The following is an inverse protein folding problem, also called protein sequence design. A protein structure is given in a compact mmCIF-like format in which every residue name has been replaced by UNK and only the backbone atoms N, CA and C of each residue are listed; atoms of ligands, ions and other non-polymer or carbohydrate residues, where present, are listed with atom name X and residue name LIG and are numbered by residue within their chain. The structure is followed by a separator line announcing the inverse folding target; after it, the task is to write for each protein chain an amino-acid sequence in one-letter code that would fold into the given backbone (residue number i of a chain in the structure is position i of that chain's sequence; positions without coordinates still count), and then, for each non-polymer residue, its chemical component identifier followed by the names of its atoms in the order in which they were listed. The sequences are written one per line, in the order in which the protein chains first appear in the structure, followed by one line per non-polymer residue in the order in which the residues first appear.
data_IF_478800608372
#
_entry.id   IF_478800608372
#
_cell.length_a   1.000
_cell.length_b   1.000
_cell.length_c   1.000
_cell.angle_alpha   90.00
_cell.angle_beta   90.00
_cell.angle_gamma   90.00
#
_symmetry.space_group_name_H-M   'P 1'
#
loop_
_entity.id
_entity.type
_entity.pdbx_description
1 polymer ?
#
# COMPACT_ATOMS: atom_id res chain seq x y z
N UNK A 1 1.69 21.88 -7.07
CA UNK A 1 0.43 21.41 -6.83
C UNK A 1 0.22 21.08 -5.61
N UNK A 2 -0.96 22.06 -4.85
CA UNK A 2 -1.57 21.77 -3.64
C UNK A 2 -2.67 21.45 -3.12
N UNK A 3 -2.87 19.76 -3.05
CA UNK A 3 -4.09 19.02 -2.47
C UNK A 3 -4.54 19.86 -1.07
N UNK A 4 -5.51 20.70 -1.04
CA UNK A 4 -5.93 21.17 0.72
C UNK A 4 -7.09 19.87 1.41
N UNK A 5 -6.46 18.89 2.18
CA UNK A 5 -7.25 17.96 2.55
C UNK A 5 -7.06 18.60 4.25
N UNK A 6 -7.88 17.49 5.20
CA UNK A 6 -7.53 17.84 6.45
C UNK A 6 -6.69 16.59 6.87
N UNK A 7 -5.40 16.80 7.63
CA UNK A 7 -4.60 15.45 8.08
C UNK A 7 -5.41 15.35 9.51
N UNK A 8 -5.89 13.71 9.16
CA UNK A 8 -6.37 13.23 10.55
C UNK A 8 -5.35 11.87 11.13
N UNK A 9 -5.28 12.30 12.07
CA UNK A 9 -4.25 11.41 12.90
C UNK A 9 -4.15 9.85 12.20
N UNK A 10 -5.12 9.14 12.22
CA UNK A 10 -5.32 7.87 11.69
C UNK A 10 -5.00 7.82 10.11
N UNK A 11 -5.39 8.41 9.61
CA UNK A 11 -4.96 8.59 7.96
C UNK A 11 -3.04 8.67 8.26
N UNK A 12 -2.34 9.85 8.45
CA UNK A 12 -1.15 9.65 9.06
C UNK A 12 -0.45 8.10 9.73
N UNK A 13 -1.05 7.56 10.94
CA UNK A 13 -0.52 6.34 11.28
C UNK A 13 -0.98 5.23 10.30
N UNK A 14 -1.42 5.22 9.18
CA UNK A 14 -2.09 4.25 8.21
C UNK A 14 -0.55 4.62 6.94
N UNK A 15 -0.46 5.76 6.68
CA UNK A 15 0.52 6.38 5.87
C UNK A 15 2.16 5.86 6.48
N UNK A 16 1.96 6.18 7.82
CA UNK A 16 3.78 5.99 7.94
C UNK A 16 3.27 4.24 8.56
N UNK A 17 2.93 3.58 8.71
CA UNK A 17 2.59 1.93 8.52
C UNK A 17 3.19 1.26 7.28
N UNK A 18 2.71 1.80 6.50
CA UNK A 18 2.70 1.08 5.09
C UNK A 18 4.01 2.17 4.39
N UNK A 19 4.69 3.21 5.33
CA UNK A 19 6.42 3.37 4.41
C UNK A 19 7.19 3.13 5.51
N UNK A 20 7.03 2.61 6.77
CA UNK A 20 8.00 2.11 7.87
C UNK A 20 8.46 0.52 7.62
N UNK A 21 7.07 -0.10 6.89
CA UNK A 21 7.08 -1.50 6.37
C UNK A 21 8.78 -1.73 5.44
N UNK A 22 9.03 -0.47 4.77
CA UNK A 22 10.20 -0.75 4.03
C UNK A 22 11.42 0.08 4.24
N UNK A 23 11.58 0.20 5.60
CA UNK A 23 13.18 1.13 6.27
C UNK A 23 13.83 0.27 6.11
N UNK A 24 14.38 0.95 5.55
CA UNK A 24 16.28 0.01 4.98
C UNK A 24 16.21 0.03 3.74
N UNK A 25 15.15 0.19 3.17
CA UNK A 25 15.21 0.52 1.68
C UNK A 25 16.40 1.85 1.42
N UNK A 26 17.19 1.23 0.15
CA UNK A 26 17.80 2.87 -0.18
C UNK A 26 16.97 3.84 -1.50
N UNK A 27 17.31 4.99 -1.18
CA UNK A 27 16.32 5.69 -2.62
C UNK A 27 17.02 6.13 -3.62
N UNK A 28 16.20 4.53 -4.43
CA UNK A 28 16.71 5.08 -5.85
C UNK A 28 17.15 6.48 -6.60
N UNK A 29 18.06 6.45 -7.33
CA UNK A 29 18.26 7.73 -8.29
C UNK A 29 18.12 7.02 -9.38
N UNK A 30 17.17 7.04 -10.26
CA UNK A 30 16.80 6.83 -11.85
C UNK A 30 18.24 7.78 -12.42
N UNK A 31 19.67 7.16 -12.66
CA UNK A 31 20.32 7.85 -13.70
C UNK A 31 19.92 7.62 -15.28
N UNK A 32 19.43 8.39 -15.84
CA UNK A 32 19.13 8.43 -17.46
C UNK A 32 20.76 8.70 -18.15
N UNK A 33 20.83 7.07 -18.45
CA UNK A 33 21.81 6.70 -19.17
C UNK A 33 21.36 7.03 -20.72
N UNK A 34 21.46 7.80 -21.78
CA UNK A 34 20.99 8.10 -22.70
C UNK A 34 21.93 7.27 -23.61
N UNK A 35 21.66 6.26 -23.44
CA UNK A 35 22.20 4.78 -24.32
C UNK A 35 20.89 4.38 -24.90
N UNK A 36 20.97 4.58 -26.02
CA UNK A 36 19.90 3.67 -27.54
C UNK A 36 18.72 4.08 -26.98
N UNK A 37 18.08 5.48 -26.88
CA UNK A 37 16.74 6.04 -27.11
C UNK A 37 15.69 6.35 -25.80
N UNK A 38 15.80 4.58 -25.00
CA UNK A 38 14.85 4.10 -23.95
C UNK A 38 15.14 4.15 -22.88
N UNK A 39 15.14 5.30 -22.52
CA UNK A 39 15.41 5.88 -21.12
C UNK A 39 14.67 4.49 -19.59
N UNK A 40 14.58 3.16 -19.50
CA UNK A 40 13.84 2.70 -18.73
C UNK A 40 14.35 2.94 -17.07
N UNK A 41 13.74 3.38 -16.13
CA UNK A 41 13.99 3.27 -15.02
C UNK A 41 12.90 2.17 -14.40
N UNK A 42 13.36 1.42 -14.37
CA UNK A 42 12.52 -0.02 -12.81
C UNK A 42 12.03 0.53 -11.27
N UNK A 43 11.53 0.59 -10.80
CA UNK A 43 11.64 0.46 -9.08
C UNK A 43 12.35 -0.59 -8.55
N UNK A 44 13.48 0.01 -8.06
CA UNK A 44 14.58 -1.17 -7.55
C UNK A 44 14.35 -1.57 -5.66
N UNK A 45 14.26 -2.83 -5.39
CA UNK A 45 13.75 -3.37 -4.26
C UNK A 45 15.11 -4.27 -3.36
N UNK A 46 15.40 -4.02 -2.92
CA UNK A 46 17.17 -4.62 -2.03
C UNK A 46 16.38 -5.37 -0.83
N UNK A 47 15.31 -4.92 -0.17
CA UNK A 47 15.46 -5.98 1.43
C UNK A 47 15.04 -7.55 1.01
N UNK A 48 15.51 -7.78 1.81
CA UNK A 48 15.49 -9.56 2.34
C UNK A 48 14.50 -9.80 2.73
N UNK A 49 13.71 -10.97 2.53
CA UNK A 49 12.54 -11.49 3.52
C UNK A 49 12.93 -11.49 4.64
N UNK A 50 14.10 -11.61 5.42
CA UNK A 50 14.30 -10.72 6.98
C UNK A 50 14.10 -9.88 7.18
N UNK A 51 14.75 -8.72 6.41
CA UNK A 51 14.50 -7.02 7.24
C UNK A 51 13.05 -6.87 7.03
N UNK A 52 12.23 -7.55 5.96
CA UNK A 52 11.10 -6.94 5.46
C UNK A 52 9.85 -7.50 6.76
N UNK A 53 10.28 -9.20 7.53
CA UNK A 53 9.67 -9.22 8.53
C UNK A 53 9.56 -8.97 9.91
N UNK A 54 11.04 -8.27 10.19
CA UNK A 54 11.14 -7.88 11.12
C UNK A 54 10.41 -6.27 11.00
N UNK A 55 10.48 -5.48 9.89
CA UNK A 55 9.71 -4.39 9.55
C UNK A 55 8.51 -4.35 10.11
N UNK A 56 7.41 -5.52 9.18
CA UNK A 56 6.60 -6.18 9.62
C UNK A 56 5.94 -5.87 10.86
N UNK A 57 6.63 -6.92 12.11
CA UNK A 57 6.87 -7.70 13.47
C UNK A 57 6.50 -5.86 14.16
N UNK A 58 7.46 -5.16 13.62
CA UNK A 58 7.47 -3.70 14.27
C UNK A 58 6.69 -2.99 13.91
N UNK A 59 5.71 -2.86 12.67
CA UNK A 59 4.70 -2.18 12.41
C UNK A 59 3.05 -3.06 12.84
N UNK A 60 3.22 -4.10 13.31
CA UNK A 60 2.07 -5.01 13.90
C UNK A 60 2.20 -4.17 15.10
N UNK A 61 3.45 -4.48 16.25
CA UNK A 61 3.24 -3.96 17.62
C UNK A 61 3.18 -2.71 18.05
N UNK A 62 3.48 -1.29 16.67
CA UNK A 62 3.54 -0.33 17.13
C UNK A 62 1.74 0.29 16.90
N UNK A 63 1.31 -0.70 16.35
CA UNK A 63 -0.58 -0.70 15.81
C UNK A 63 -1.08 -1.67 16.66
N UNK A 64 -0.32 -3.12 18.01
CA UNK A 64 -1.02 -3.61 18.65
C UNK A 64 -1.81 -4.49 18.10
N UNK A 65 -1.20 -5.31 17.25
CA UNK A 65 -1.62 -6.37 16.48
C UNK A 65 -0.85 -7.34 16.50
N UNK A 66 -1.45 -8.46 16.41
CA UNK A 66 -0.32 -10.09 16.43
C UNK A 66 0.77 -9.84 15.67
N UNK A 67 1.83 -10.39 15.83
CA UNK A 67 3.20 -10.05 15.18
C UNK A 67 3.08 -11.69 14.33
N UNK A 68 3.54 -11.55 13.17
CA UNK A 68 3.70 -12.80 11.79
C UNK A 68 4.87 -13.69 12.79
N UNK A 69 5.01 -14.55 12.91
CA UNK A 69 5.98 -15.46 12.72
C UNK A 69 6.92 -15.70 11.66
N UNK A 70 6.51 -15.70 10.51
CA UNK A 70 7.00 -15.92 9.59
C UNK A 70 6.06 -14.92 8.29
N UNK A 71 7.13 -14.96 6.83
CA UNK A 71 6.52 -14.25 6.04
C UNK A 71 5.97 -14.86 5.22
N UNK A 72 4.80 -15.48 4.48
CA UNK A 72 4.37 -16.19 4.13
C UNK A 72 3.92 -15.63 2.81
N UNK A 73 4.07 -14.18 2.26
CA UNK A 73 3.92 -13.87 1.07
C UNK A 73 4.39 -11.96 1.42
N UNK A 74 4.41 -11.36 -0.03
CA UNK A 74 4.60 -9.79 0.06
C UNK A 74 2.99 -9.08 0.15
N UNK A 75 2.33 -9.75 0.37
CA UNK A 75 0.45 -9.20 0.33
C UNK A 75 0.26 -8.13 2.10
N UNK A 76 0.40 -7.37 1.65
CA UNK A 76 -0.16 -6.28 3.40
C UNK A 76 -1.19 -5.67 2.98
N UNK A 77 -1.91 -5.95 4.13
CA UNK A 77 -3.25 -5.36 4.15
C UNK A 77 -3.24 -4.26 5.22
N UNK A 78 -3.94 -2.79 4.89
CA UNK A 78 -4.03 -2.03 5.01
C UNK A 78 -5.58 -1.98 5.37
N UNK A 79 -5.78 -2.16 7.04
CA UNK A 79 -7.63 -1.96 7.07
C UNK A 79 -7.73 -0.82 7.79
N UNK A 80 -9.11 -0.25 7.27
CA UNK A 80 -9.77 1.20 7.82
C UNK A 80 -10.88 1.08 7.58
N UNK A 81 -11.47 1.69 8.15
CA UNK A 81 -13.67 1.81 8.38
C UNK A 81 -14.15 2.51 7.34
N UNK A 82 -14.87 2.43 6.72
CA UNK A 82 -15.60 3.15 5.74
C UNK A 82 -15.62 4.43 5.84
N UNK A 83 -15.65 5.75 5.04
CA UNK A 83 -15.67 6.70 5.07
C UNK A 83 -13.98 7.53 5.72
N UNK A 84 -12.94 7.36 6.03
CA UNK A 84 -12.17 7.68 6.88
C UNK A 84 -11.12 8.14 5.81
N UNK A 85 -11.61 7.95 4.67
CA UNK A 85 -10.51 8.90 3.35
C UNK A 85 -9.20 7.98 3.09
N UNK A 86 -9.85 6.49 2.76
CA UNK A 86 -8.67 4.97 2.03
C UNK A 86 -7.91 5.21 1.01
N UNK A 87 -8.99 6.35 0.03
CA UNK A 87 -8.07 6.73 -1.25
C UNK A 87 -7.29 7.53 -1.34
N UNK A 88 -7.63 8.94 -0.23
CA UNK A 88 -6.09 9.96 0.25
C UNK A 88 -5.10 9.20 1.23
N UNK A 89 -5.01 7.88 1.79
CA UNK A 89 -3.73 7.59 2.16
C UNK A 89 -3.79 6.73 1.38
N UNK A 90 -3.88 6.34 0.13
CA UNK A 90 -3.35 5.40 -0.98
C UNK A 90 -2.42 5.99 -1.96
N UNK A 91 -3.30 7.14 -2.02
CA UNK A 91 -2.38 8.62 -2.64
C UNK A 91 -1.24 8.90 -1.84
N UNK A 92 -1.72 9.36 -0.69
CA UNK A 92 -0.61 10.20 -0.31
C UNK A 92 0.71 8.96 0.04
N UNK A 93 0.59 7.90 0.24
CA UNK A 93 1.30 6.69 0.68
C UNK A 93 2.19 6.53 -0.84
N UNK A 94 1.64 6.42 -1.56
CA UNK A 94 2.37 6.51 -3.12
C UNK A 94 3.75 7.91 -3.22
N UNK A 95 2.90 9.03 -2.81
CA UNK A 95 3.67 10.03 -2.71
C UNK A 95 5.23 10.08 -2.07
N UNK A 96 4.92 9.57 -0.55
CA UNK A 96 5.78 9.27 0.52
C UNK A 96 6.99 8.14 0.05
N UNK A 97 6.63 6.74 -0.40
CA UNK A 97 7.21 5.80 -0.99
C UNK A 97 8.00 6.93 -2.05
N UNK A 98 7.51 7.71 -2.89
CA UNK A 98 8.49 8.14 -4.06
C UNK A 98 9.29 9.28 -3.12
N UNK A 99 8.99 9.76 -2.06
CA UNK A 99 10.15 10.67 -1.26
C UNK A 99 11.31 9.91 -0.84
N UNK A 100 10.48 8.49 0.05
CA UNK A 100 11.66 8.18 0.32
C UNK A 100 12.85 7.42 -0.17
N UNK A 101 11.80 6.46 -0.84
CA UNK A 101 12.56 5.12 -1.82
C UNK A 101 12.72 5.66 -3.29
N UNK A 102 12.02 6.61 -3.49
CA UNK A 102 12.37 6.69 -5.33
C UNK A 102 11.54 6.01 -6.05
N UNK A 103 10.58 5.34 -5.75
CA UNK A 103 9.77 4.45 -6.48
C UNK A 103 8.93 5.36 -7.41
N UNK A 104 8.74 5.00 -8.35
CA UNK A 104 7.84 5.97 -9.47
C UNK A 104 6.73 5.19 -10.33
N UNK A 105 6.84 3.76 -10.29
CA UNK A 105 6.14 2.98 -11.02
C UNK A 105 5.15 2.64 -10.01
N UNK A 106 3.47 2.67 -10.20
CA UNK A 106 2.63 1.82 -9.24
C UNK A 106 1.66 1.78 -10.47
N UNK A 107 0.89 0.42 -9.67
CA UNK A 107 -0.30 0.46 -10.33
C UNK A 107 -1.63 0.20 -9.34
N UNK A 108 -2.50 0.73 -9.09
CA UNK A 108 -3.68 0.48 -8.48
C UNK A 108 -4.93 0.09 -9.12
N UNK A 109 -5.58 -1.43 -8.42
CA UNK A 109 -6.32 -1.77 -8.77
C UNK A 109 -7.77 -1.50 -8.27
N UNK A 110 -8.65 -0.97 -8.85
CA UNK A 110 -9.92 -0.74 -8.10
C UNK A 110 -10.92 -1.32 -8.73
N UNK A 111 -11.67 -1.62 -7.97
CA UNK A 111 -13.07 -2.62 -8.48
C UNK A 111 -14.13 -1.41 -8.13
N UNK A 112 -14.60 -1.34 -8.96
CA UNK A 112 -15.93 -0.69 -9.44
C UNK A 112 -17.11 -1.30 -9.02
N UNK A 113 -17.50 -1.92 -7.71
CA UNK A 113 -19.22 -3.18 -8.15
C UNK A 113 -20.27 -2.12 -8.29
N UNK A 114 -20.88 -1.20 -9.21
CA UNK A 114 -22.09 -0.50 -9.28
C UNK A 114 -23.20 -1.39 -9.45
N UNK A 115 -22.54 -3.23 -9.86
CA UNK A 115 -23.75 -4.19 -9.98
C UNK A 115 -24.54 -4.84 -8.83
N UNK A 116 -23.92 -4.43 -7.78
CA UNK A 116 -24.06 -5.42 -6.49
C UNK A 116 -25.29 -5.21 -5.78
N UNK A 117 -25.79 -3.74 -5.71
CA UNK A 117 -26.81 -3.31 -5.63
C UNK A 117 -28.05 -3.65 -6.48
N UNK A 118 -28.10 -3.90 -7.55
CA UNK A 118 -29.33 -4.04 -8.51
C UNK A 118 -29.49 -5.55 -8.03
N UNK A 119 -28.77 -6.66 -8.31
CA UNK A 119 -28.81 -8.06 -7.99
C UNK A 119 -29.05 -8.59 -6.46
N UNK A 120 -28.98 -7.73 -5.81
CA UNK A 120 -29.22 -8.18 -4.64
C UNK A 120 -30.66 -7.58 -3.94
N UNK A 121 -31.57 -7.01 -5.27
CA UNK A 121 -33.22 -7.10 -5.13
C UNK A 121 -34.02 -7.96 -5.61
N UNK A 122 -32.68 -8.52 -6.23
CA UNK A 122 -33.77 -9.78 -7.12
C UNK A 122 -33.69 -11.25 -6.92
N UNK A 123 -32.07 -11.83 -6.31
CA UNK A 123 -32.14 -12.32 -5.96
C UNK A 123 -31.94 -12.53 -4.24
N UNK A 124 -32.83 -12.84 -3.18
CA UNK A 124 -33.03 -13.27 -2.30
C UNK A 124 -32.45 -14.78 -1.63
N UNK A 125 -31.40 -14.83 -2.00
CA UNK A 125 -30.70 -16.10 -1.75
C UNK A 125 -29.22 -15.71 -1.13
N UNK A 126 -28.82 -16.27 -0.20
CA UNK A 126 -27.30 -15.94 0.84
C UNK A 126 -26.32 -16.85 -0.39
N UNK A 127 -25.26 -15.94 -0.81
CA UNK A 127 -24.12 -16.47 -1.49
C UNK A 127 -22.90 -16.65 -0.30
N UNK A 128 -22.37 -17.72 -0.48
CA UNK A 128 -21.39 -18.43 0.86
C UNK A 128 -20.36 -17.51 0.07
N UNK A 129 -19.83 -16.77 1.38
CA UNK A 129 -18.45 -16.58 1.47
C UNK A 129 -17.47 -17.12 1.63
N UNK A 130 -16.85 -17.74 0.49
CA UNK A 130 -15.41 -18.24 0.30
C UNK A 130 -14.57 -17.41 0.62
N UNK A 131 -13.82 -17.61 1.57
CA UNK A 131 -12.60 -16.72 2.74
C UNK A 131 -11.47 -17.78 1.60
N UNK A 132 -10.55 -16.78 1.13
CA UNK A 132 -9.42 -17.07 0.63
C UNK A 132 -8.60 -16.66 2.04
#
# INVERSE_FOLDING_TARGET
MQLKYTNQPHQTKAINSIVSLFQGQSRQVCEYDIFDGEAVCGNGYILDDVAILENLQRVQRENAIEESLMLQSRDFSVEMETGTGKTYVYIKSILELYEKYGWNKYIIIMICQPYFRQIARHSMQPFPIVTF
#
